data_IF_924149930947
#
_entry.id   IF_924149930947
#
_cell.length_a   1.000
_cell.length_b   1.000
_cell.length_c   1.000
_cell.angle_alpha   90.00
_cell.angle_beta   90.00
_cell.angle_gamma   90.00
#
_symmetry.space_group_name_H-M   'P 1'
#
loop_
_entity.id
_entity.type
_entity.pdbx_description
1 polymer ?
#
# COMPACT_ATOMS: atom_id res chain seq x y z
N UNK A 1 -9.02 17.18 -22.02
CA UNK A 1 -10.30 16.33 -21.80
C UNK A 1 -11.37 17.10 -22.49
N UNK A 2 -12.08 16.12 -23.82
CA UNK A 2 -13.15 16.92 -24.10
C UNK A 2 -14.30 16.58 -22.95
N UNK A 3 -15.65 17.61 -23.02
CA UNK A 3 -16.28 17.07 -22.25
C UNK A 3 -17.35 16.60 -22.27
N UNK A 4 -17.96 15.19 -22.50
CA UNK A 4 -18.84 15.03 -23.54
C UNK A 4 -19.99 14.95 -22.80
N UNK A 5 -21.87 14.92 -23.52
CA UNK A 5 -22.83 15.28 -22.61
C UNK A 5 -23.96 14.65 -23.42
N UNK A 6 -24.79 14.10 -22.27
CA UNK A 6 -26.11 13.18 -22.31
C UNK A 6 -27.18 13.68 -22.30
N UNK A 7 -27.98 14.00 -23.37
CA UNK A 7 -29.70 14.60 -23.69
C UNK A 7 -30.60 13.86 -22.90
N UNK A 8 -31.10 14.50 -21.55
CA UNK A 8 -31.92 14.24 -20.98
C UNK A 8 -33.35 15.19 -20.97
N UNK A 9 -33.88 15.10 -22.09
CA UNK A 9 -35.55 15.85 -21.87
C UNK A 9 -34.76 16.96 -22.95
N UNK A 10 -34.78 18.17 -22.31
CA UNK A 10 -34.39 19.68 -22.52
C UNK A 10 -33.39 19.63 -21.51
N UNK A 11 -32.14 19.49 -21.49
CA UNK A 11 -30.71 19.27 -20.47
C UNK A 11 -29.92 18.58 -21.10
N UNK A 12 -29.01 19.17 -21.51
CA UNK A 12 -27.14 18.31 -21.38
C UNK A 12 -26.73 17.90 -19.89
N UNK A 13 -26.77 16.37 -19.32
CA UNK A 13 -25.75 16.12 -18.54
C UNK A 13 -24.46 16.12 -18.82
N UNK A 14 -23.67 16.65 -18.46
CA UNK A 14 -21.93 16.34 -18.57
C UNK A 14 -21.94 14.51 -18.20
N UNK A 15 -20.85 14.21 -18.79
CA UNK A 15 -20.57 12.45 -18.94
C UNK A 15 -19.43 12.91 -18.31
N UNK A 16 -19.52 13.12 -16.66
CA UNK A 16 -18.60 12.44 -15.63
C UNK A 16 -17.88 11.92 -15.26
N UNK A 17 -17.63 10.86 -16.04
CA UNK A 17 -16.43 9.70 -16.07
C UNK A 17 -15.07 9.70 -15.11
N UNK A 18 -15.48 9.26 -13.89
CA UNK A 18 -13.89 9.18 -13.20
C UNK A 18 -12.92 8.68 -13.97
N UNK A 19 -11.47 8.74 -14.40
CA UNK A 19 -10.80 8.01 -15.26
C UNK A 19 -10.75 6.79 -14.02
N UNK A 20 -11.41 5.70 -14.91
CA UNK A 20 -10.47 3.94 -13.73
C UNK A 20 -9.56 3.71 -13.93
N UNK A 21 -8.89 4.40 -12.58
CA UNK A 21 -7.50 3.99 -12.24
C UNK A 21 -7.49 2.58 -11.31
N UNK A 22 -8.08 1.31 -12.06
CA UNK A 22 -7.58 0.08 -11.78
C UNK A 22 -6.32 -0.35 -11.18
N UNK A 23 -5.92 0.84 -9.97
CA UNK A 23 -4.85 0.34 -9.60
C UNK A 23 -4.51 -0.55 -8.41
N UNK A 24 -4.47 -1.34 -8.25
CA UNK A 24 -4.82 -2.80 -7.14
C UNK A 24 -3.76 -2.45 -6.29
N UNK A 25 -4.11 -2.17 -5.10
CA UNK A 25 -3.91 -2.12 -3.83
C UNK A 25 -3.38 -2.75 -3.09
N UNK A 26 -2.12 -3.15 -3.58
CA UNK A 26 -1.49 -4.17 -2.51
C UNK A 26 -1.48 -4.35 -1.11
N UNK A 27 -0.81 -5.15 -0.08
CA UNK A 27 -0.88 -6.16 1.16
C UNK A 27 -1.65 -4.17 2.05
N UNK A 28 0.47 -3.55 2.34
CA UNK A 28 0.51 -2.63 2.99
C UNK A 28 -0.79 -1.08 2.70
N UNK A 29 -0.81 -0.79 1.30
CA UNK A 29 -1.98 0.61 0.94
C UNK A 29 -3.26 -0.32 1.52
N UNK A 30 -3.73 -1.60 1.63
CA UNK A 30 -4.80 -2.20 2.22
C UNK A 30 -5.35 -1.69 3.69
N UNK A 31 -3.50 -2.17 4.85
CA UNK A 31 -3.65 -1.95 5.84
C UNK A 31 -3.92 -0.83 6.17
N UNK A 32 -3.34 0.02 5.54
CA UNK A 32 -3.18 2.17 5.70
C UNK A 32 -4.83 2.74 5.58
N UNK A 33 -5.58 1.75 4.74
CA UNK A 33 -6.63 2.43 4.09
C UNK A 33 -7.98 2.16 5.39
N UNK A 34 -7.97 0.86 5.94
CA UNK A 34 -8.22 0.09 7.30
C UNK A 34 -8.15 1.41 8.44
N UNK A 35 -6.95 0.97 8.44
CA UNK A 35 -6.49 2.02 9.51
C UNK A 35 -6.83 3.75 9.62
N UNK A 36 -6.77 4.06 8.20
CA UNK A 36 -7.53 5.57 8.20
C UNK A 36 -9.20 5.42 8.01
N UNK A 37 -9.45 4.75 8.22
CA UNK A 37 -10.91 4.62 8.22
C UNK A 37 -11.46 4.06 9.55
N UNK A 38 -11.00 3.64 10.68
CA UNK A 38 -11.45 3.10 11.79
C UNK A 38 -10.41 3.87 12.79
N UNK A 39 -9.37 5.22 12.54
CA UNK A 39 -8.48 5.45 13.27
C UNK A 39 -8.28 6.64 13.37
N UNK A 40 -8.39 7.11 11.78
CA UNK A 40 -7.90 8.43 11.29
C UNK A 40 -9.03 9.19 10.13
N UNK A 41 -10.06 9.07 10.56
CA UNK A 41 -11.77 8.92 10.34
C UNK A 41 -11.43 11.05 9.20
N UNK A 42 -10.76 11.57 10.03
CA UNK A 42 -10.85 12.75 9.28
C UNK A 42 -9.80 13.07 7.93
N UNK A 43 -8.96 12.07 8.08
CA UNK A 43 -7.95 12.48 6.65
C UNK A 43 -8.49 11.73 5.78
N UNK A 44 -8.93 10.75 6.32
CA UNK A 44 -10.09 9.45 5.23
C UNK A 44 -10.87 10.03 4.25
N UNK A 45 -11.74 11.09 5.55
CA UNK A 45 -12.83 12.25 4.53
C UNK A 45 -11.81 12.89 3.31
N UNK A 46 -10.85 13.77 4.01
CA UNK A 46 -10.33 14.65 3.38
C UNK A 46 -9.69 13.86 1.75
N UNK A 47 -9.06 12.57 1.94
CA UNK A 47 -8.74 11.91 0.74
C UNK A 47 -9.70 11.56 0.00
N UNK A 48 -10.34 10.97 0.23
CA UNK A 48 -12.15 10.89 -0.65
C UNK A 48 -12.61 12.27 -1.19
N UNK A 49 -12.53 12.81 -0.42
CA UNK A 49 -13.09 14.20 -0.80
C UNK A 49 -12.50 15.26 -2.16
N UNK A 50 -11.04 14.99 -1.77
CA UNK A 50 -10.16 15.16 -2.78
C UNK A 50 -9.68 14.30 -3.91
N UNK A 51 -10.12 13.36 -3.60
CA UNK A 51 -10.30 12.52 -5.18
C UNK A 51 -8.97 11.47 -4.91
N UNK A 52 -7.73 12.07 -3.64
CA UNK A 52 -5.99 11.37 -3.93
C UNK A 52 -6.38 10.54 -2.33
N UNK A 53 -7.53 9.81 -2.34
CA UNK A 53 -7.22 8.31 -1.79
C UNK A 53 -6.57 7.57 -2.74
N UNK A 54 -6.44 7.01 -3.84
CA UNK A 54 -6.38 5.84 -4.30
C UNK A 54 -4.30 6.28 -4.44
N UNK A 55 -4.24 7.28 -5.06
CA UNK A 55 -2.49 7.55 -5.08
C UNK A 55 -1.87 7.38 -3.87
N UNK A 56 -2.79 8.27 -2.63
CA UNK A 56 -2.39 7.97 -1.50
C UNK A 56 -1.86 6.73 -0.95
N UNK A 57 -2.94 5.72 -0.99
CA UNK A 57 -2.74 4.21 -1.04
C UNK A 57 -1.39 3.64 -1.93
N UNK A 58 -1.60 4.02 -2.89
CA UNK A 58 -0.86 3.79 -3.91
C UNK A 58 0.79 3.66 -3.64
N UNK A 59 1.12 5.12 -3.29
CA UNK A 59 2.39 5.55 -2.44
C UNK A 59 3.26 5.06 -1.37
N UNK A 60 1.85 5.04 -0.04
CA UNK A 60 2.43 3.90 0.63
C UNK A 60 2.60 2.33 0.26
N UNK A 61 1.36 2.16 -0.23
CA UNK A 61 1.97 0.08 -0.56
C UNK A 61 3.63 0.60 -1.29
N UNK A 62 3.58 1.17 -2.16
CA UNK A 62 5.00 0.87 -2.72
C UNK A 62 6.29 1.11 -1.90
N UNK A 63 6.02 2.41 -1.41
CA UNK A 63 7.37 2.71 -0.25
C UNK A 63 7.22 1.68 0.84
N UNK A 64 6.28 1.31 1.83
CA UNK A 64 6.51 0.16 2.35
C UNK A 64 7.16 -1.24 1.92
N UNK A 65 6.62 -1.60 0.63
CA UNK A 65 7.29 -2.53 0.23
C UNK A 65 8.79 -2.87 0.02
N UNK A 66 9.00 -1.45 -1.17
CA UNK A 66 10.74 -0.65 -0.97
C UNK A 66 11.68 -1.22 0.26
N UNK A 67 10.84 -0.17 1.28
CA UNK A 67 11.15 -0.19 2.92
C UNK A 67 11.47 -1.77 3.20
N UNK A 68 10.77 -2.95 3.22
CA UNK A 68 10.72 -4.12 3.91
C UNK A 68 11.86 -4.87 3.34
N UNK A 69 11.72 -4.91 2.07
CA UNK A 69 13.14 -5.15 1.45
C UNK A 69 14.10 -4.94 1.53
N UNK A 70 14.63 -3.05 1.94
CA UNK A 70 15.42 -2.77 2.19
C UNK A 70 16.03 -3.13 3.53
N UNK A 71 15.18 -3.17 4.45
CA UNK A 71 15.89 -3.25 5.86
C UNK A 71 15.57 -4.90 5.57
N UNK A 72 15.34 -5.67 5.42
CA UNK A 72 15.19 -7.34 5.23
C UNK A 72 16.70 -7.59 4.95
N UNK A 73 16.79 -7.10 3.77
CA UNK A 73 18.79 -6.75 3.15
C UNK A 73 19.77 -6.59 4.24
N UNK A 74 19.59 -5.81 5.15
CA UNK A 74 20.40 -4.72 5.76
C UNK A 74 20.14 -6.03 7.14
N UNK A 75 18.96 -6.21 7.29
CA UNK A 75 18.97 -7.66 8.65
C UNK A 75 20.12 -8.77 8.21
N UNK A 76 19.64 -9.33 6.91
CA UNK A 76 20.34 -10.30 6.21
C UNK A 76 22.14 -10.23 6.39
N UNK A 77 21.95 -9.12 5.78
CA UNK A 77 24.43 -9.37 6.12
C UNK A 77 24.23 -8.72 7.22
N UNK A 78 23.50 -8.65 8.30
CA UNK A 78 24.33 -8.70 9.36
C UNK A 78 24.45 -10.04 10.11
N UNK A 79 22.82 -10.62 10.10
CA UNK A 79 22.86 -11.78 10.36
C UNK A 79 22.08 -12.74 9.39
N UNK A 80 23.33 -13.77 8.76
CA UNK A 80 23.72 -14.59 7.52
C UNK A 80 22.77 -15.33 7.71
N UNK A 81 21.83 -15.94 6.97
CA UNK A 81 20.78 -17.10 6.62
C UNK A 81 21.55 -18.57 6.72
N UNK A 82 21.23 -19.48 7.65
CA UNK A 82 22.03 -20.56 7.40
C UNK A 82 22.42 -21.48 6.28
N UNK A 83 22.71 -22.45 5.62
CA UNK A 83 23.01 -22.97 4.38
C UNK A 83 21.82 -24.06 4.00
N UNK A 84 20.86 -23.43 3.06
CA UNK A 84 20.21 -23.58 2.63
C UNK A 84 20.22 -25.12 2.17
N UNK A 85 20.95 -25.77 1.45
CA UNK A 85 21.83 -27.42 1.30
C UNK A 85 21.53 -27.91 2.67
N UNK A 86 21.91 -27.66 3.85
CA UNK A 86 21.97 -28.14 5.04
C UNK A 86 20.72 -28.17 5.79
N UNK A 87 20.04 -27.08 5.97
CA UNK A 87 19.48 -26.95 6.71
C UNK A 87 18.42 -26.05 6.12
N UNK A 88 17.25 -26.39 5.15
CA UNK A 88 16.33 -25.55 4.09
C UNK A 88 15.11 -25.11 4.78
N UNK A 89 14.29 -25.49 6.30
CA UNK A 89 13.30 -25.09 7.01
C UNK A 89 13.92 -24.37 7.84
N UNK A 90 15.68 -24.13 8.13
CA UNK A 90 15.85 -23.11 8.87
C UNK A 90 16.43 -22.40 8.76
N UNK A 91 16.65 -22.34 6.93
CA UNK A 91 16.73 -21.17 5.93
C UNK A 91 15.64 -20.33 5.31
N UNK A 92 14.12 -20.96 5.52
CA UNK A 92 13.16 -20.32 5.23
C UNK A 92 12.87 -18.97 6.53
N UNK A 93 12.98 -20.57 8.12
CA UNK A 93 12.27 -19.86 9.07
C UNK A 93 13.52 -18.88 8.89
N UNK A 94 14.34 -18.41 8.77
CA UNK A 94 15.57 -17.45 9.17
C UNK A 94 15.28 -16.04 8.19
N UNK A 95 15.06 -16.30 7.19
CA UNK A 95 14.29 -15.03 6.20
C UNK A 95 12.99 -14.79 6.65
N UNK A 96 12.10 -15.30 6.57
CA UNK A 96 10.92 -15.32 7.24
C UNK A 96 10.44 -14.34 8.26
N UNK A 97 11.53 -14.62 9.64
CA UNK A 97 11.69 -13.92 10.27
C UNK A 97 12.90 -12.67 10.26
N UNK A 98 13.48 -12.21 9.53
CA UNK A 98 14.11 -11.11 9.42
C UNK A 98 12.94 -10.15 8.72
N UNK A 99 12.06 -11.14 7.63
CA UNK A 99 10.97 -10.43 6.82
C UNK A 99 10.23 -9.55 7.83
N UNK A 100 9.93 -10.30 8.85
CA UNK A 100 8.38 -10.12 10.10
C UNK A 100 9.49 -8.63 10.23
N UNK A 101 10.82 -8.98 11.03
CA UNK A 101 11.38 -7.69 11.84
C UNK A 101 11.05 -5.95 10.96
N UNK A 102 11.26 -6.58 9.96
CA UNK A 102 11.44 -6.03 9.16
C UNK A 102 9.63 -4.90 8.75
N UNK A 103 8.73 -5.69 8.39
CA UNK A 103 7.62 -5.47 8.41
C UNK A 103 6.81 -4.63 9.53
N UNK A 104 7.19 -5.44 10.89
CA UNK A 104 6.76 -4.40 12.05
C UNK A 104 7.20 -3.13 11.94
N UNK A 105 8.34 -3.07 11.67
CA UNK A 105 9.14 -1.55 11.42
C UNK A 105 8.11 -0.57 10.41
N UNK A 106 8.38 -1.08 9.87
CA UNK A 106 7.23 -0.42 8.38
C UNK A 106 6.10 -0.17 8.48
N UNK A 107 5.14 -1.49 9.09
CA UNK A 107 3.73 -0.63 9.45
C UNK A 107 3.37 0.22 10.76
N UNK A 108 4.51 0.36 11.93
CA UNK A 108 4.43 1.84 12.57
C UNK A 108 5.28 2.78 12.41
N UNK A 109 6.11 3.02 10.93
CA UNK A 109 6.28 3.85 11.09
C UNK A 109 5.15 4.84 9.62
N UNK A 110 4.57 3.69 8.51
CA UNK A 110 4.13 4.24 7.66
C UNK A 110 2.47 3.99 7.33
N UNK A 111 2.06 2.32 7.99
CA UNK A 111 0.93 1.93 8.33
C UNK A 111 -0.05 2.80 9.47
N UNK A 112 0.66 2.81 10.60
CA UNK A 112 -0.36 2.86 11.51
C UNK A 112 -0.20 4.65 12.34
N UNK A 113 0.97 5.38 11.22
CA UNK A 113 1.50 6.74 11.56
C UNK A 113 -0.13 7.49 11.33
#
# INVERSE_FOLDING_TARGET
>A
MELTYTQTGDYLIPDLMLPEEETHIGKYGMLRKTYLKNHRKGMYASLMLSGRLISHLSEIDRTARERVELITAQLLEKDPAPDKAIDPMGWTGHLNSLKHQAEETVLAELVFS
#
